data_IF_548365493420
#
_entry.id   IF_548365493420
#
_cell.length_a   1.000
_cell.length_b   1.000
_cell.length_c   1.000
_cell.angle_alpha   90.00
_cell.angle_beta   90.00
_cell.angle_gamma   90.00
#
_symmetry.space_group_name_H-M   'P 1'
#
loop_
_entity.id
_entity.type
_entity.pdbx_description
1 polymer ?
#
# COMPACT_ATOMS: atom_id res chain seq x y z
N UNK A 1 -3.88 7.13 8.61
CA UNK A 1 -5.14 7.81 8.44
C UNK A 1 -5.17 8.72 8.24
N UNK A 2 -4.14 9.63 8.35
CA UNK A 2 -3.68 11.01 8.08
C UNK A 2 -3.84 11.56 6.58
N UNK A 3 -2.93 9.89 5.96
CA UNK A 3 -3.25 10.75 4.19
C UNK A 3 -4.42 10.25 3.77
N UNK A 4 -5.63 9.09 4.02
CA UNK A 4 -6.51 9.47 3.53
C UNK A 4 -7.45 10.59 4.02
N UNK A 5 -7.11 10.89 5.28
CA UNK A 5 -7.94 12.88 5.48
C UNK A 5 -6.86 13.82 4.37
N UNK A 6 -6.08 14.07 4.46
CA UNK A 6 -5.62 14.74 3.79
C UNK A 6 -5.45 14.57 1.52
N UNK A 7 -6.13 13.00 1.63
CA UNK A 7 -6.54 12.87 0.28
C UNK A 7 -8.19 13.16 0.20
N UNK A 8 -8.64 12.97 1.27
CA UNK A 8 -10.15 13.39 1.41
C UNK A 8 -10.25 14.51 1.57
N UNK A 9 -9.46 15.45 1.85
CA UNK A 9 -9.74 17.30 1.65
C UNK A 9 -9.42 17.59 0.54
N UNK A 10 -8.28 17.42 -0.05
CA UNK A 10 -7.69 17.63 -1.37
C UNK A 10 -8.64 17.36 -2.40
N UNK A 11 -9.31 16.01 -2.68
CA UNK A 11 -10.08 15.59 -3.42
C UNK A 11 -11.50 16.86 -3.20
N UNK A 12 -12.07 17.18 -2.22
CA UNK A 12 -13.19 17.98 -1.67
C UNK A 12 -12.88 19.73 -2.20
N UNK A 13 -11.77 19.90 -1.96
CA UNK A 13 -11.16 21.44 -2.67
C UNK A 13 -10.91 21.30 -3.79
N UNK A 14 -10.67 20.76 -4.52
CA UNK A 14 -10.34 20.26 -5.88
C UNK A 14 -11.81 19.98 -6.52
N UNK A 15 -12.77 19.13 -5.61
CA UNK A 15 -14.13 19.40 -6.66
C UNK A 15 -14.72 20.52 -6.22
N UNK A 16 -14.29 21.23 -5.36
CA UNK A 16 -15.34 22.44 -5.22
C UNK A 16 -14.51 23.69 -5.92
N UNK A 17 -13.37 23.78 -6.62
CA UNK A 17 -12.73 24.38 -7.59
C UNK A 17 -13.55 24.17 -8.75
N UNK A 18 -13.72 25.10 -9.59
CA UNK A 18 -14.00 25.56 -10.77
C UNK A 18 -13.11 24.55 -11.48
N UNK A 19 -12.25 23.84 -11.04
CA UNK A 19 -10.71 23.67 -11.95
C UNK A 19 -11.01 22.17 -12.53
N UNK A 20 -12.00 21.16 -11.98
CA UNK A 20 -12.66 19.67 -12.56
C UNK A 20 -13.98 19.96 -13.23
N UNK A 21 -14.17 19.51 -14.26
CA UNK A 21 -15.76 19.27 -15.00
C UNK A 21 -15.94 17.58 -13.96
N UNK A 22 -16.37 17.59 -12.88
CA UNK A 22 -17.30 16.52 -12.53
C UNK A 22 -18.76 16.42 -12.60
N UNK A 23 -19.41 14.91 -13.89
CA UNK A 23 -20.46 15.22 -14.24
C UNK A 23 -21.31 14.24 -13.01
N UNK A 24 -21.97 15.46 -12.41
CA UNK A 24 -22.88 15.58 -11.50
C UNK A 24 -24.45 14.99 -12.03
N UNK A 25 -24.63 14.29 -12.99
CA UNK A 25 -25.46 14.15 -13.80
C UNK A 25 -25.59 12.22 -13.36
N UNK A 26 -24.48 11.83 -13.02
CA UNK A 26 -24.42 10.41 -13.01
C UNK A 26 -25.24 9.77 -11.70
N UNK A 27 -26.02 8.96 -11.38
CA UNK A 27 -26.67 8.40 -10.34
C UNK A 27 -25.54 7.36 -9.98
N UNK A 28 -24.54 8.13 -9.25
CA UNK A 28 -23.23 7.07 -8.76
C UNK A 28 -22.26 7.82 -7.79
N UNK A 29 -21.38 6.85 -7.56
CA UNK A 29 -20.22 7.84 -7.23
C UNK A 29 -19.37 8.48 -7.89
N UNK A 30 -19.17 9.85 -7.85
CA UNK A 30 -18.36 10.69 -8.47
C UNK A 30 -16.70 10.44 -8.54
N UNK A 31 -16.46 9.89 -9.69
CA UNK A 31 -15.14 9.70 -10.16
C UNK A 31 -14.63 10.69 -10.47
N UNK A 32 -13.40 10.88 -9.97
CA UNK A 32 -12.07 11.60 -10.70
C UNK A 32 -11.58 10.78 -12.02
N UNK A 33 -10.77 11.54 -12.91
CA UNK A 33 -10.22 11.02 -13.59
C UNK A 33 -9.07 10.91 -13.40
N UNK A 34 -7.85 10.60 -13.93
CA UNK A 34 -6.49 10.45 -13.54
C UNK A 34 -5.72 11.21 -13.72
N UNK A 35 -5.90 12.16 -14.48
CA UNK A 35 -5.28 13.45 -14.43
C UNK A 35 -5.64 14.53 -13.08
N UNK A 36 -7.01 14.24 -12.53
CA UNK A 36 -7.37 14.30 -11.45
C UNK A 36 -6.66 14.22 -10.19
N UNK A 37 -6.94 12.71 -10.30
CA UNK A 37 -6.42 12.10 -9.16
C UNK A 37 -4.96 11.98 -8.53
N UNK A 38 -4.30 12.19 -10.19
CA UNK A 38 -3.04 12.59 -9.90
C UNK A 38 -2.69 14.23 -9.11
N UNK A 39 -3.38 14.83 -9.67
CA UNK A 39 -3.51 16.39 -8.85
C UNK A 39 -3.93 16.26 -7.26
N UNK A 40 -4.87 15.40 -6.64
CA UNK A 40 -5.64 14.85 -5.66
C UNK A 40 -4.22 14.21 -4.91
N UNK A 41 -3.31 13.49 -5.53
CA UNK A 41 -2.48 12.38 -5.01
C UNK A 41 -1.49 13.24 -4.42
N UNK A 42 -1.39 14.73 -5.73
CA UNK A 42 0.46 15.70 -5.35
C UNK A 42 -0.28 16.93 -3.75
N UNK A 43 -1.72 17.02 -3.82
CA UNK A 43 -2.00 18.31 -2.53
C UNK A 43 -1.94 17.33 -1.56
N UNK A 44 -2.61 16.08 -1.85
CA UNK A 44 -2.17 14.90 -0.20
C UNK A 44 -0.61 14.72 0.00
N UNK A 45 0.12 14.68 -0.86
CA UNK A 45 1.40 14.65 -0.24
C UNK A 45 1.85 15.69 0.18
N UNK A 46 1.38 17.10 -0.37
CA UNK A 46 1.75 18.46 0.49
C UNK A 46 1.35 18.48 2.01
N UNK A 47 0.31 17.86 2.06
CA UNK A 47 -0.44 17.74 3.51
C UNK A 47 0.03 17.21 4.12
N UNK A 48 0.80 15.67 3.83
CA UNK A 48 1.39 15.07 4.63
C UNK A 48 3.03 15.22 5.20
N UNK A 49 3.45 16.32 4.26
CA UNK A 49 4.69 16.53 4.71
C UNK A 49 4.52 17.74 5.98
N UNK A 50 3.10 18.35 5.88
CA UNK A 50 3.17 18.92 7.07
C UNK A 50 2.85 18.37 8.15
N UNK A 51 2.16 17.20 8.12
CA UNK A 51 1.97 16.52 9.46
C UNK A 51 3.17 15.93 9.58
N UNK A 52 3.84 15.01 8.31
CA UNK A 52 4.55 13.86 9.36
C UNK A 52 6.61 14.71 8.80
N UNK A 53 6.44 15.68 7.97
CA UNK A 53 7.87 16.75 7.55
C UNK A 53 8.22 15.56 6.75
N UNK A 54 8.74 14.27 6.66
CA UNK A 54 9.12 13.64 5.57
C UNK A 54 8.94 12.11 5.38
N UNK A 55 7.37 12.47 4.72
CA UNK A 55 6.78 11.12 4.57
C UNK A 55 7.35 10.76 3.02
N UNK A 56 6.77 9.13 2.83
CA UNK A 56 7.59 8.50 1.61
C UNK A 56 7.07 8.88 0.58
N UNK A 57 5.47 8.95 0.54
CA UNK A 57 4.52 9.06 -0.36
C UNK A 57 3.36 7.78 -0.73
N UNK A 58 4.00 6.89 0.05
CA UNK A 58 3.21 5.34 0.25
C UNK A 58 1.79 5.71 0.43
N UNK A 59 1.54 6.24 1.31
CA UNK A 59 0.03 6.34 1.91
C UNK A 59 -0.84 7.14 1.66
N UNK A 60 -0.50 8.06 1.09
CA UNK A 60 -0.89 8.76 0.23
C UNK A 60 -1.42 8.48 -1.03
N UNK A 61 -0.84 7.64 -2.19
CA UNK A 61 -0.61 7.45 -3.37
C UNK A 61 -1.47 6.26 -3.32
N UNK A 62 -1.79 4.95 -2.02
CA UNK A 62 -2.56 4.23 -1.59
C UNK A 62 -3.77 4.56 -1.43
N UNK A 63 -4.35 6.08 -0.61
CA UNK A 63 -5.20 6.58 -0.52
C UNK A 63 -5.71 7.13 -1.83
N UNK A 64 -5.15 7.67 -2.79
CA UNK A 64 -5.66 8.07 -3.70
C UNK A 64 -6.24 7.70 -4.45
N UNK A 65 -5.16 6.70 -5.48
CA UNK A 65 -5.66 5.71 -6.27
C UNK A 65 -5.61 3.85 -6.50
N UNK A 66 -6.20 3.48 -4.65
CA UNK A 66 -6.52 2.50 -4.24
C UNK A 66 -5.07 1.51 -5.00
N UNK A 67 -6.28 0.39 -4.49
CA UNK A 67 -5.32 -1.17 -4.92
C UNK A 67 -4.10 -1.87 -4.35
N UNK A 68 -3.50 -2.25 -4.41
CA UNK A 68 -2.24 -2.88 -4.12
C UNK A 68 -0.82 -2.23 -4.56
N UNK A 69 0.10 -1.55 -4.39
CA UNK A 69 1.37 -0.96 -4.75
C UNK A 69 2.80 -1.81 -4.47
N UNK A 70 3.76 -2.01 -5.43
CA UNK A 70 5.07 -2.22 -5.31
C UNK A 70 5.87 -1.24 -4.92
N UNK A 71 6.19 -1.41 -3.79
CA UNK A 71 7.65 -0.50 -3.06
C UNK A 71 8.85 -1.12 -3.45
N UNK A 72 10.11 -0.53 -3.70
CA UNK A 72 11.69 -0.70 -4.03
C UNK A 72 12.58 0.35 -4.14
N UNK A 73 12.99 1.02 -3.09
CA UNK A 73 14.03 1.92 -3.37
C UNK A 73 13.67 3.23 -3.59
N UNK A 74 12.40 3.07 -3.21
CA UNK A 74 12.01 4.95 -3.63
C UNK A 74 11.33 4.63 -4.80
N UNK A 75 10.82 3.73 -5.72
CA UNK A 75 10.11 3.39 -6.40
C UNK A 75 9.15 3.17 -5.92
N UNK A 76 7.83 3.48 -6.73
CA UNK A 76 6.91 2.92 -6.84
C UNK A 76 5.84 2.69 -7.85
N UNK A 77 5.38 1.45 -7.66
CA UNK A 77 4.71 0.58 -9.12
C UNK A 77 3.00 0.45 -8.36
N UNK A 78 1.93 1.34 -9.05
CA UNK A 78 0.92 0.64 -9.17
C UNK A 78 0.77 -0.49 -9.61
N UNK A 79 0.00 -2.06 -9.05
CA UNK A 79 0.07 -3.08 -9.38
C UNK A 79 -1.61 -3.10 -9.92
N UNK A 80 -1.83 -3.79 -11.52
CA UNK A 80 -3.10 -4.03 -11.55
C UNK A 80 -3.44 -5.33 -10.97
N UNK A 81 -4.46 -5.45 -10.06
CA UNK A 81 -5.17 -6.71 -9.46
C UNK A 81 -6.62 -6.47 -9.98
N UNK A 82 -6.95 -7.76 -10.45
CA UNK A 82 -8.24 -8.43 -10.65
C UNK A 82 -8.73 -9.11 -9.09
N UNK A 83 -8.00 -9.40 -8.44
CA UNK A 83 -8.30 -10.70 -7.38
C UNK A 83 -8.33 -9.80 -5.99
N UNK A 84 -9.82 -10.17 -5.64
CA UNK A 84 -10.79 -9.39 -4.46
C UNK A 84 -9.96 -10.30 -3.02
N UNK A 85 -9.35 -9.65 -2.65
CA UNK A 85 -8.71 -10.66 -0.91
C UNK A 85 -9.67 -10.00 0.04
N UNK A 86 -10.33 -10.88 0.60
CA UNK A 86 -11.01 -11.00 1.88
C UNK A 86 -10.04 -10.74 3.16
N UNK A 87 -10.07 -9.42 3.37
CA UNK A 87 -9.05 -10.05 4.91
C UNK A 87 -9.77 -9.67 6.41
N UNK A 88 -9.31 -9.79 7.44
CA UNK A 88 -9.76 -9.71 8.91
C UNK A 88 -8.99 -8.57 9.72
N UNK A 89 -8.59 -7.61 9.66
CA UNK A 89 -8.06 -6.57 9.95
C UNK A 89 -7.77 -6.26 11.62
N UNK A 90 -6.85 -7.16 12.41
CA UNK A 90 -7.07 -6.87 14.17
C UNK A 90 -6.43 -5.87 14.29
N UNK A 91 -6.45 -4.96 15.67
CA UNK A 91 -5.96 -4.28 16.30
C UNK A 91 -6.04 -4.90 17.77
N UNK A 92 -4.78 -5.16 18.21
CA UNK A 92 -4.06 -5.94 19.63
C UNK A 92 -4.36 -4.75 20.96
N UNK A 93 -4.79 -3.87 20.29
CA UNK A 93 -4.67 -2.51 21.46
C UNK A 93 -3.21 -2.31 22.05
N UNK A 94 -1.82 -3.13 21.72
CA UNK A 94 -0.60 -3.18 22.23
C UNK A 94 0.08 -2.06 22.01
N UNK A 95 0.25 -0.78 22.71
CA UNK A 95 1.36 0.07 21.93
C UNK A 95 2.57 -0.19 21.81
N UNK A 96 2.80 -0.08 20.48
CA UNK A 96 4.51 -0.13 20.20
C UNK A 96 5.30 1.07 20.09
N UNK A 97 6.52 1.36 19.91
CA UNK A 97 7.43 2.39 19.67
C UNK A 97 8.43 1.89 17.94
N UNK A 98 7.69 2.16 17.01
CA UNK A 98 7.81 2.20 16.12
C UNK A 98 9.75 2.25 15.29
N UNK A 99 10.26 3.72 16.27
CA UNK A 99 11.11 4.04 16.05
C UNK A 99 12.11 2.52 16.85
N UNK A 100 11.76 2.12 18.12
CA UNK A 100 12.86 1.56 18.80
C UNK A 100 12.82 0.11 17.73
N UNK A 101 11.67 -0.54 17.41
CA UNK A 101 11.63 -1.86 16.75
C UNK A 101 12.44 -1.46 15.21
N UNK A 102 12.76 -0.67 14.58
CA UNK A 102 13.39 -0.37 12.77
C UNK A 102 14.91 -0.48 14.12
N UNK A 103 15.29 0.05 15.29
CA UNK A 103 16.43 0.56 15.50
C UNK A 103 16.88 -0.99 15.94
N UNK A 104 15.96 -2.05 16.66
CA UNK A 104 16.43 -3.36 16.76
C UNK A 104 16.96 -4.31 15.96
N UNK A 105 15.99 -4.25 14.69
CA UNK A 105 16.33 -4.66 13.42
C UNK A 105 17.71 -4.17 12.98
N UNK A 106 17.76 -2.90 12.66
CA UNK A 106 19.66 -2.35 12.54
C UNK A 106 20.47 -2.64 13.34
N UNK A 107 20.73 -2.68 14.77
CA UNK A 107 21.45 -3.32 15.52
C UNK A 107 21.48 -4.98 15.44
N UNK A 108 20.64 -5.80 15.20
CA UNK A 108 20.27 -6.78 14.63
C UNK A 108 21.09 -7.40 13.44
N UNK A 109 20.76 -6.85 12.84
CA UNK A 109 21.40 -6.50 11.25
C UNK A 109 22.77 -6.50 11.34
N UNK A 110 23.39 -5.26 11.81
CA UNK A 110 24.87 -5.52 12.69
C UNK A 110 25.76 -6.61 13.55
N UNK A 111 24.74 -7.26 14.19
CA UNK A 111 25.50 -8.69 15.27
C UNK A 111 25.45 -9.33 14.51
N UNK A 112 24.56 -9.96 13.37
CA UNK A 112 24.02 -10.91 12.44
C UNK A 112 24.31 -10.99 10.93
N UNK A 113 25.46 -10.16 10.43
CA UNK A 113 25.05 -9.70 9.17
C UNK A 113 24.43 -10.91 8.01
N UNK A 114 25.23 -12.13 7.76
CA UNK A 114 24.93 -13.13 6.59
C UNK A 114 23.41 -13.47 7.52
N UNK A 115 23.42 -13.79 8.33
CA UNK A 115 22.01 -14.44 8.98
C UNK A 115 20.55 -13.15 8.88
N UNK A 116 21.50 -12.16 9.10
CA UNK A 116 19.85 -11.68 8.69
C UNK A 116 19.60 -11.34 7.26
N UNK A 117 20.95 -10.60 6.24
CA UNK A 117 20.90 -10.92 5.00
C UNK A 117 20.16 -12.34 4.26
N UNK A 118 20.13 -13.32 4.66
CA UNK A 118 19.49 -14.30 4.47
C UNK A 118 17.88 -14.04 4.65
N UNK A 119 17.48 -13.70 5.48
CA UNK A 119 16.19 -13.10 6.40
C UNK A 119 15.80 -11.81 5.32
N UNK A 120 16.29 -10.81 5.28
CA UNK A 120 15.63 -10.09 3.79
C UNK A 120 15.94 -10.34 2.47
N UNK A 121 16.75 -11.76 2.10
CA UNK A 121 16.15 -12.28 1.09
C UNK A 121 15.31 -12.87 0.46
N UNK A 122 14.86 -13.58 1.65
CA UNK A 122 14.08 -14.47 2.40
C UNK A 122 12.43 -13.34 1.99
N UNK A 123 12.38 -12.49 2.42
CA UNK A 123 11.47 -11.24 2.45
C UNK A 123 10.99 -10.79 1.34
N UNK A 124 12.56 -10.37 0.69
CA UNK A 124 12.33 -9.76 -0.82
C UNK A 124 11.76 -10.88 -1.48
N UNK A 125 12.00 -12.08 -1.54
CA UNK A 125 11.70 -13.35 -2.62
C UNK A 125 10.38 -13.32 -2.64
N UNK A 126 9.41 -13.23 -1.07
CA UNK A 126 8.04 -13.56 -0.90
C UNK A 126 7.28 -12.32 -1.27
N UNK A 127 8.07 -11.15 -1.17
CA UNK A 127 7.15 -10.06 -1.60
C UNK A 127 6.77 -9.69 -3.06
N UNK A 128 8.30 -10.88 -3.75
CA UNK A 128 8.07 -10.62 -5.05
C UNK A 128 7.34 -11.59 -5.71
N UNK A 129 6.99 -13.38 -5.27
CA UNK A 129 6.34 -13.74 -5.29
C UNK A 129 4.91 -13.43 -5.29
N UNK A 130 4.34 -12.83 -4.36
CA UNK A 130 3.08 -12.35 -4.17
C UNK A 130 2.71 -11.31 -4.86
N UNK A 131 3.36 -10.41 -5.30
CA UNK A 131 3.36 -9.63 -6.61
C UNK A 131 3.02 -10.25 -7.91
N UNK A 132 3.87 -11.82 -8.14
CA UNK A 132 3.29 -12.19 -9.50
C UNK A 132 1.97 -13.09 -9.47
N UNK A 133 1.82 -13.31 -7.84
CA UNK A 133 0.51 -13.98 -8.18
C UNK A 133 -0.84 -13.36 -7.85
N UNK A 134 -0.84 -12.21 -8.04
CA UNK A 134 -1.44 -10.94 -7.44
C UNK A 134 -1.56 -10.13 -9.15
N UNK A 135 -0.65 -10.05 -9.98
CA UNK A 135 -0.68 -9.42 -11.08
C UNK A 135 -1.20 -10.76 -12.37
N UNK A 136 -0.72 -12.02 -11.99
CA UNK A 136 -1.58 -12.83 -12.36
C UNK A 136 -2.28 -12.92 -12.92
N UNK A 137 -3.54 -12.66 -14.05
CA UNK A 137 -4.69 -13.09 -14.30
C UNK A 137 -5.31 -14.62 -14.15
N UNK A 138 -6.66 -14.67 -12.91
CA UNK A 138 -7.35 -15.96 -12.85
C UNK A 138 -8.66 -15.50 -13.55
N UNK A 139 -8.80 -16.88 -14.41
CA UNK A 139 -9.62 -17.12 -15.20
C UNK A 139 -10.64 -17.98 -14.96
N UNK A 140 -11.40 -18.46 -13.56
CA UNK A 140 -12.13 -19.11 -12.98
C UNK A 140 -11.94 -19.09 -11.21
N UNK A 141 -13.40 -19.50 -11.03
CA UNK A 141 -13.16 -19.37 -9.12
C UNK A 141 -11.99 -20.80 -8.43
N UNK A 142 -11.72 -21.69 -9.29
CA UNK A 142 -10.70 -22.42 -8.67
C UNK A 142 -9.32 -21.99 -8.68
N UNK A 143 -9.25 -21.33 -9.83
CA UNK A 143 -7.71 -20.56 -9.99
C UNK A 143 -7.97 -19.20 -8.72
N UNK A 144 -9.09 -18.91 -8.57
CA UNK A 144 -9.08 -18.13 -7.55
C UNK A 144 -8.74 -18.20 -6.14
N UNK A 145 -8.79 -19.93 -5.87
CA UNK A 145 -8.68 -20.45 -4.65
C UNK A 145 -7.21 -20.76 -4.18
N UNK A 146 -6.93 -21.56 -5.44
CA UNK A 146 -5.13 -21.81 -5.62
C UNK A 146 -4.22 -20.60 -5.21
N UNK A 147 -5.01 -19.38 -5.45
CA UNK A 147 -3.69 -18.35 -5.30
C UNK A 147 -4.15 -17.78 -4.31
N UNK A 148 -5.63 -18.13 -3.76
CA UNK A 148 -5.52 -17.91 -1.99
C UNK A 148 -4.52 -18.96 -1.20
N UNK A 149 -4.39 -19.99 -1.41
CA UNK A 149 -3.98 -20.94 -0.72
C UNK A 149 -2.35 -20.46 -0.79
N UNK A 150 -2.08 -19.69 -1.96
CA UNK A 150 -0.67 -19.54 -2.43
C UNK A 150 0.02 -18.28 -1.23
N UNK A 151 -1.07 -17.71 -1.30
CA UNK A 151 -1.21 -16.16 -0.46
C UNK A 151 -1.01 -16.46 0.89
N UNK A 152 -1.27 -17.44 1.82
CA UNK A 152 -1.64 -18.30 2.70
C UNK A 152 -0.52 -18.59 3.44
N UNK A 153 0.26 -19.59 2.90
CA UNK A 153 1.64 -20.06 2.75
C UNK A 153 2.48 -18.79 2.85
N UNK A 154 2.63 -18.19 1.73
CA UNK A 154 3.55 -16.81 1.95
C UNK A 154 3.60 -15.77 3.36
N UNK A 155 2.13 -15.55 3.46
CA UNK A 155 1.85 -14.72 4.63
C UNK A 155 2.27 -15.75 5.90
N UNK A 156 1.96 -16.85 6.37
CA UNK A 156 2.51 -17.82 7.32
C UNK A 156 4.20 -17.36 7.41
N UNK A 157 4.83 -18.11 5.79
CA UNK A 157 5.99 -17.63 5.89
C UNK A 157 6.78 -16.58 6.39
N UNK A 158 6.31 -15.33 5.74
CA UNK A 158 6.71 -13.98 6.17
C UNK A 158 6.54 -13.88 7.49
N UNK A 159 5.46 -14.35 8.64
CA UNK A 159 5.07 -14.55 9.93
C UNK A 159 6.16 -14.46 10.48
N UNK A 160 6.72 -15.94 10.30
CA UNK A 160 7.47 -16.72 10.49
C UNK A 160 8.94 -16.38 10.74
N UNK A 161 9.15 -15.11 9.58
CA UNK A 161 10.41 -14.19 10.04
C UNK A 161 10.77 -13.04 10.58
N UNK A 162 9.45 -12.54 10.64
CA UNK A 162 9.31 -11.37 11.61
C UNK A 162 9.88 -11.42 12.86
#
# INVERSE_FOLDING_TARGET
SSAAFCVSLSAAFIALSDSVNLDFNHQGWLMFGESELELVNKWAFEGEKLIHGKPSGIDNTVSTFGNMIKFRSGALTRMKSNMQLKMLITNTKVGRNTKALVASVSERTLRHPDAMTAVFTAVDSISNKLATIIESPASDECAITEKEVLVEELMEMNQGLL
#
